data_IF_917415598317
#
_entry.id   IF_917415598317
#
_cell.length_a   1.000
_cell.length_b   1.000
_cell.length_c   1.000
_cell.angle_alpha   90.00
_cell.angle_beta   90.00
_cell.angle_gamma   90.00
#
_symmetry.space_group_name_H-M   'P 1'
#
loop_
_entity.id
_entity.type
_entity.pdbx_description
1 polymer ?
#
# COMPACT_ATOMS: atom_id res chain seq x y z
N UNK A 1 -34.41 2.24 -7.33
CA UNK A 1 -34.49 3.06 -5.65
C UNK A 1 -33.21 2.76 -5.13
N UNK A 2 -32.11 3.83 -4.92
CA UNK A 2 -31.29 3.81 -4.13
C UNK A 2 -31.61 4.10 -2.82
N UNK A 3 -31.45 3.22 -2.05
CA UNK A 3 -31.47 3.06 -0.31
C UNK A 3 -31.10 3.68 0.00
N UNK A 4 -31.44 5.20 0.49
CA UNK A 4 -30.52 5.95 1.21
C UNK A 4 -30.15 5.54 3.05
N UNK A 5 -29.53 5.00 3.26
CA UNK A 5 -28.79 4.73 4.57
C UNK A 5 -29.27 6.14 5.66
N UNK A 6 -29.82 5.75 6.81
CA UNK A 6 -29.84 6.64 7.64
C UNK A 6 -28.85 7.32 8.63
N UNK A 7 -28.39 8.28 8.42
CA UNK A 7 -27.16 9.21 9.03
C UNK A 7 -26.44 7.99 10.65
N UNK A 8 -27.33 7.24 11.13
CA UNK A 8 -26.81 5.69 12.40
C UNK A 8 -25.86 5.23 11.46
N UNK A 9 -27.14 4.87 10.39
CA UNK A 9 -26.29 3.74 9.48
C UNK A 9 -24.93 4.00 8.90
N UNK A 10 -25.16 5.13 8.47
CA UNK A 10 -23.76 5.65 8.15
C UNK A 10 -22.74 5.72 9.37
N UNK A 11 -22.84 6.15 10.22
CA UNK A 11 -21.87 6.21 11.92
C UNK A 11 -21.43 4.69 11.40
N UNK A 12 -22.47 3.56 11.86
CA UNK A 12 -22.21 2.00 11.99
C UNK A 12 -21.31 1.63 10.86
N UNK A 13 -21.50 2.23 9.93
CA UNK A 13 -20.90 1.75 8.04
C UNK A 13 -19.16 1.71 8.12
N UNK A 14 -19.30 3.66 8.74
CA UNK A 14 -18.05 4.11 8.78
C UNK A 14 -17.03 3.46 9.84
N UNK A 15 -17.47 3.11 11.08
CA UNK A 15 -16.91 2.92 12.43
C UNK A 15 -16.66 1.31 11.93
N UNK A 16 -17.00 0.57 11.54
CA UNK A 16 -17.10 -0.73 10.85
C UNK A 16 -15.64 -0.58 10.01
N UNK A 17 -15.95 -0.37 8.82
CA UNK A 17 -15.42 -0.01 8.01
C UNK A 17 -13.66 0.19 8.50
N UNK A 18 -13.35 1.78 8.59
CA UNK A 18 -12.33 2.10 9.34
C UNK A 18 -11.69 1.08 10.00
N UNK A 19 -12.55 0.95 11.42
CA UNK A 19 -11.92 -0.43 11.69
C UNK A 19 -11.23 -1.57 11.14
N UNK A 20 -11.78 -2.65 10.29
CA UNK A 20 -11.39 -3.19 9.11
C UNK A 20 -10.09 -2.41 8.29
N UNK A 21 -10.17 -1.46 8.20
CA UNK A 21 -8.91 -0.53 7.40
C UNK A 21 -8.05 -0.88 8.02
N UNK A 22 -7.96 -0.48 9.64
CA UNK A 22 -6.63 -0.53 10.58
C UNK A 22 -6.26 -2.04 10.90
N UNK A 23 -7.14 -2.82 11.27
CA UNK A 23 -6.84 -4.66 11.03
C UNK A 23 -6.35 -4.84 9.93
N UNK A 24 -6.69 -4.61 8.73
CA UNK A 24 -5.94 -4.59 7.57
C UNK A 24 -4.30 -4.13 7.33
N UNK A 25 -4.36 -2.76 8.17
CA UNK A 25 -2.61 -2.58 7.82
C UNK A 25 -1.69 -3.09 9.20
N UNK A 26 -2.21 -3.51 9.80
CA UNK A 26 -0.97 -4.44 10.91
C UNK A 26 -1.32 -5.34 10.45
N UNK A 27 -2.13 -6.33 9.95
CA UNK A 27 -2.06 -7.80 9.14
C UNK A 27 -0.80 -7.71 8.03
N UNK A 28 -0.89 -6.43 7.05
CA UNK A 28 -0.01 -6.48 6.15
C UNK A 28 1.71 -6.44 6.70
N UNK A 29 1.41 -5.57 8.01
CA UNK A 29 2.86 -5.10 8.54
C UNK A 29 3.45 -6.60 9.20
N UNK A 30 2.81 -7.06 9.66
CA UNK A 30 3.50 -7.68 10.05
C UNK A 30 3.61 -9.40 9.22
N UNK A 31 3.19 -9.22 8.28
CA UNK A 31 2.74 -10.26 7.04
C UNK A 31 4.51 -9.88 6.61
N UNK A 32 4.76 -8.72 6.20
CA UNK A 32 6.27 -7.97 5.44
C UNK A 32 7.24 -8.67 6.50
N UNK A 33 7.30 -8.41 8.25
CA UNK A 33 8.23 -8.27 9.20
C UNK A 33 8.49 -9.84 8.88
N UNK A 34 7.26 -10.67 8.84
CA UNK A 34 7.31 -12.15 8.91
C UNK A 34 8.51 -12.95 7.07
N UNK A 35 7.80 -12.41 6.40
CA UNK A 35 8.46 -12.89 5.05
C UNK A 35 9.82 -12.04 5.25
N UNK A 36 10.60 -10.97 5.70
CA UNK A 36 11.72 -10.72 5.77
C UNK A 36 12.31 -11.13 6.47
N UNK A 37 11.86 -11.82 7.91
CA UNK A 37 12.32 -12.64 8.80
C UNK A 37 12.78 -14.13 8.53
N UNK A 38 11.79 -14.75 7.17
CA UNK A 38 11.61 -16.03 7.17
C UNK A 38 13.26 -16.28 5.90
N UNK A 39 13.38 -14.93 4.60
CA UNK A 39 14.40 -14.70 3.69
C UNK A 39 15.73 -14.72 4.26
N UNK A 40 15.65 -14.07 5.57
CA UNK A 40 17.01 -13.54 6.46
C UNK A 40 17.52 -15.41 6.94
N UNK A 41 16.31 -16.32 7.03
CA UNK A 41 16.74 -17.10 8.22
C UNK A 41 17.01 -18.39 6.90
N UNK A 42 16.50 -18.12 5.80
CA UNK A 42 16.90 -19.35 4.56
C UNK A 42 18.17 -18.91 4.36
N UNK A 43 18.79 -17.59 4.04
CA UNK A 43 19.95 -17.12 4.15
C UNK A 43 21.11 -17.40 4.74
N UNK A 44 20.60 -17.32 5.95
CA UNK A 44 21.36 -17.77 7.26
C UNK A 44 22.22 -19.54 7.10
N UNK A 45 20.88 -20.40 7.02
CA UNK A 45 20.84 -21.51 6.62
C UNK A 45 21.77 -22.34 5.58
N UNK A 46 22.19 -20.95 4.57
CA UNK A 46 23.05 -21.35 3.66
C UNK A 46 24.19 -20.80 3.55
N UNK A 47 25.00 -20.10 4.80
CA UNK A 47 26.02 -19.86 5.43
C UNK A 47 26.12 -18.35 4.72
N UNK A 48 25.15 -17.46 4.26
CA UNK A 48 25.07 -16.13 4.17
C UNK A 48 24.30 -15.23 5.27
N UNK A 49 25.62 -14.14 5.58
CA UNK A 49 25.39 -13.04 6.84
C UNK A 49 24.93 -11.70 5.86
N UNK A 50 23.27 -11.55 6.55
CA UNK A 50 23.27 -10.52 6.31
C UNK A 50 23.49 -9.01 7.12
N UNK A 51 24.03 -9.22 8.15
CA UNK A 51 24.04 -8.47 8.77
C UNK A 51 23.73 -7.16 8.68
N UNK A 52 24.88 -6.49 7.36
CA UNK A 52 25.13 -5.09 6.70
C UNK A 52 23.80 -4.94 5.56
N UNK A 53 22.72 -5.82 5.37
CA UNK A 53 21.74 -5.73 4.23
C UNK A 53 20.12 -5.23 4.88
N UNK A 54 20.27 -5.24 6.47
CA UNK A 54 19.02 -4.53 7.39
C UNK A 54 18.93 -3.27 7.43
N UNK A 55 18.24 -2.49 6.67
CA UNK A 55 16.80 -2.79 6.55
C UNK A 55 16.25 -2.31 5.15
N UNK A 56 17.07 -2.85 4.23
CA UNK A 56 17.12 -2.24 2.79
C UNK A 56 15.57 -3.25 2.36
N UNK A 57 15.59 -4.88 2.73
CA UNK A 57 14.77 -5.72 1.95
C UNK A 57 13.42 -5.56 2.57
N UNK A 58 13.25 -4.90 3.84
CA UNK A 58 11.50 -4.20 4.52
C UNK A 58 10.77 -3.10 3.07
N UNK A 59 11.68 -1.96 3.00
CA UNK A 59 11.35 -1.14 2.09
C UNK A 59 10.88 -1.94 0.69
N UNK A 60 11.92 -2.83 0.37
CA UNK A 60 11.31 -3.31 -0.89
C UNK A 60 10.19 -4.59 -1.01
N UNK A 61 10.23 -4.99 -0.14
CA UNK A 61 8.95 -5.85 0.13
C UNK A 61 7.34 -5.21 0.00
N UNK A 62 7.70 -3.59 1.08
CA UNK A 62 6.47 -2.83 1.34
C UNK A 62 6.38 -2.16 -0.45
N UNK A 63 7.26 -2.02 -1.12
CA UNK A 63 6.85 -0.97 -2.56
C UNK A 63 6.21 -2.33 -3.76
N UNK A 64 6.97 -3.20 -3.66
CA UNK A 64 6.56 -4.58 -4.23
C UNK A 64 4.77 -4.74 -3.67
N UNK A 65 4.47 -4.39 -2.97
CA UNK A 65 2.95 -4.90 -2.29
C UNK A 65 2.17 -3.62 -3.03
N UNK A 66 2.90 -2.68 -2.26
CA UNK A 66 2.00 -1.28 -2.70
C UNK A 66 2.00 -1.61 -4.52
N UNK A 67 3.01 -1.39 -5.35
CA UNK A 67 2.73 -1.93 -6.52
C UNK A 67 1.83 -2.47 -6.82
N UNK A 68 1.26 -4.25 -6.41
CA UNK A 68 0.35 -4.77 -6.87
C UNK A 68 -0.68 -4.48 -6.41
N UNK A 69 -0.69 -3.41 -5.19
CA UNK A 69 -2.11 -3.10 -4.60
C UNK A 69 -2.86 -2.54 -5.81
N UNK A 70 -2.11 -1.34 -6.46
CA UNK A 70 -1.73 0.09 -7.05
C UNK A 70 -2.39 -0.87 -8.48
N UNK A 71 -1.40 -1.80 -9.02
CA UNK A 71 -2.03 -2.59 -10.25
C UNK A 71 -3.17 -3.25 -10.30
N UNK A 72 -3.50 -3.89 -9.19
CA UNK A 72 -4.95 -4.75 -9.13
C UNK A 72 -6.31 -3.83 -9.10
N UNK A 73 -5.70 -2.50 -8.25
CA UNK A 73 -7.09 -1.69 -8.36
C UNK A 73 -7.24 -1.16 -9.91
N UNK A 74 -6.25 -0.52 -10.68
CA UNK A 74 -6.56 -0.08 -12.29
C UNK A 74 -6.88 -1.14 -12.96
N UNK A 75 -6.23 -2.61 -12.40
CA UNK A 75 -6.35 -3.64 -13.48
C UNK A 75 -5.38 -2.89 -14.90
N UNK A 76 -4.53 -2.46 -15.00
CA UNK A 76 -3.87 -1.85 -16.67
C UNK A 76 -4.34 -0.55 -16.88
N UNK A 77 -5.64 -0.39 -16.26
CA UNK A 77 -6.36 1.03 -17.08
C UNK A 77 -5.85 2.00 -16.39
N UNK A 78 -4.93 3.03 -17.27
CA UNK A 78 -4.17 4.13 -17.16
C UNK A 78 -4.61 5.08 -16.53
N UNK A 79 -6.52 5.16 -17.17
CA UNK A 79 -6.76 6.69 -16.85
C UNK A 79 -7.58 6.01 -15.69
N UNK A 80 -7.87 4.92 -14.92
CA UNK A 80 -8.27 5.06 -13.36
C UNK A 80 -7.57 5.51 -12.46
N UNK A 81 -5.91 4.64 -13.24
CA UNK A 81 -4.91 4.72 -12.02
C UNK A 81 -4.73 6.66 -12.21
N UNK A 82 -4.62 7.48 -12.97
CA UNK A 82 -4.42 8.95 -13.19
C UNK A 82 -5.60 8.93 -12.18
N UNK A 83 -6.78 9.21 -12.30
CA UNK A 83 -7.60 9.34 -11.75
C UNK A 83 -7.73 8.96 -9.94
N UNK A 84 -7.02 8.10 -9.51
CA UNK A 84 -6.37 7.46 -8.38
C UNK A 84 -5.69 8.60 -7.73
N UNK A 85 -4.38 8.83 -8.67
CA UNK A 85 -3.38 9.07 -7.92
C UNK A 85 -3.62 10.94 -7.99
N UNK A 86 -4.75 11.31 -8.59
CA UNK A 86 -4.94 12.93 -8.66
C UNK A 86 -6.00 12.97 -7.20
N UNK A 87 -6.74 11.76 -6.91
CA UNK A 87 -7.69 12.03 -5.48
C UNK A 87 -6.88 12.10 -4.62
N UNK A 88 -5.79 11.21 -4.61
CA UNK A 88 -4.83 11.22 -3.47
C UNK A 88 -3.88 12.18 -2.95
N UNK A 89 -3.60 12.70 -4.31
CA UNK A 89 -2.81 14.28 -3.93
C UNK A 89 -3.69 15.62 -3.65
N UNK A 90 -5.11 15.42 -4.21
CA UNK A 90 -6.03 16.66 -3.78
C UNK A 90 -5.96 16.27 -1.80
N UNK A 91 -6.37 14.88 -1.45
CA UNK A 91 -6.34 14.46 -0.43
C UNK A 91 -5.12 14.98 0.53
N UNK A 92 -3.94 15.18 -0.11
CA UNK A 92 -2.50 15.60 0.62
C UNK A 92 -2.26 16.52 -0.26
N UNK A 93 -3.19 17.66 -0.35
CA UNK A 93 -3.12 19.10 -0.68
C UNK A 93 -1.72 19.68 -1.36
N UNK A 94 -1.21 17.89 -2.28
CA UNK A 94 -0.56 18.15 -2.94
C UNK A 94 -0.60 18.60 -4.69
N UNK A 95 -0.14 19.59 -5.23
CA UNK A 95 -0.03 19.46 -6.59
C UNK A 95 0.31 19.03 -7.72
N UNK A 96 -0.09 18.41 -8.37
CA UNK A 96 0.16 17.01 -9.16
C UNK A 96 0.87 17.42 -10.75
N UNK A 97 1.69 18.53 -10.66
CA UNK A 97 2.71 19.26 -11.87
C UNK A 97 3.61 18.68 -12.06
N UNK A 98 4.02 17.42 -11.79
CA UNK A 98 5.40 16.79 -11.71
C UNK A 98 5.80 17.27 -13.10
N UNK A 99 6.96 18.31 -13.30
CA UNK A 99 7.31 18.22 -14.53
C UNK A 99 8.24 17.31 -15.11
N UNK A 100 7.86 16.23 -16.34
CA UNK A 100 8.33 15.36 -16.58
C UNK A 100 10.12 16.21 -16.79
N UNK A 101 10.80 15.56 -16.40
CA UNK A 101 11.88 16.21 -16.50
C UNK A 101 12.54 15.59 -17.98
N UNK A 102 12.50 16.99 -18.31
CA UNK A 102 13.03 16.56 -20.06
C UNK A 102 14.38 17.11 -20.63
N UNK A 103 15.19 15.96 -19.67
CA UNK A 103 16.65 16.11 -19.16
C UNK A 103 17.46 14.64 -20.11
N UNK A 104 17.05 14.88 -21.31
CA UNK A 104 18.22 14.39 -22.60
C UNK A 104 18.18 15.01 -23.64
#
# INVERSE_FOLDING_TARGET
MDKNFTPEQIEIINRVVFARVEQMKEQVTDLIAQTERDAHQQLADCGIDMTDFCPANQHFLMMTIVQALIDRVHGGNRVLARKIITMEAKRLNVSVNVEADSSR
#
